data_IF_072742434767
#
_entry.id   IF_072742434767
#
_cell.length_a   1.000
_cell.length_b   1.000
_cell.length_c   1.000
_cell.angle_alpha   90.00
_cell.angle_beta   90.00
_cell.angle_gamma   90.00
#
_symmetry.space_group_name_H-M   'P 1'
#
loop_
_entity.id
_entity.type
_entity.pdbx_description
1 polymer ?
#
# COMPACT_ATOMS: atom_id res chain seq x y z
N UNK A 1 -0.52 -6.11 -11.87
CA UNK A 1 -0.10 -6.31 -10.60
C UNK A 1 1.78 -6.97 -11.24
N UNK A 2 1.97 -6.58 -12.83
CA UNK A 2 2.98 -6.65 -13.45
C UNK A 2 4.24 -5.79 -13.68
N UNK A 3 5.29 -6.04 -14.25
CA UNK A 3 6.63 -5.38 -14.19
C UNK A 3 6.44 -3.88 -14.64
N UNK A 4 5.93 -3.94 -15.57
CA UNK A 4 5.50 -2.44 -16.08
C UNK A 4 4.60 -1.54 -15.01
N UNK A 5 3.81 -1.68 -13.98
CA UNK A 5 3.66 -1.35 -13.20
C UNK A 5 4.41 -0.56 -11.96
N UNK A 6 5.48 -0.94 -11.81
CA UNK A 6 6.38 -0.50 -10.88
C UNK A 6 6.58 0.87 -11.17
N UNK A 7 6.89 1.07 -12.83
CA UNK A 7 6.69 2.88 -12.59
C UNK A 7 5.55 3.27 -12.49
N UNK A 8 4.45 3.06 -12.91
CA UNK A 8 3.22 3.49 -12.38
C UNK A 8 3.22 3.70 -10.69
N UNK A 9 3.43 2.56 -10.10
CA UNK A 9 3.80 2.71 -8.37
C UNK A 9 4.81 4.25 -7.75
N UNK A 10 5.69 4.44 -8.54
CA UNK A 10 6.88 4.71 -8.40
C UNK A 10 6.20 6.28 -8.76
N UNK A 11 5.57 6.88 -9.74
CA UNK A 11 5.24 7.55 -10.17
C UNK A 11 3.83 8.28 -9.70
N UNK A 12 2.73 7.61 -9.11
CA UNK A 12 2.12 7.92 -8.27
C UNK A 12 2.09 7.55 -6.50
N UNK A 13 3.16 7.12 -6.08
CA UNK A 13 3.19 7.34 -4.35
C UNK A 13 3.97 8.28 -4.33
N UNK A 14 5.21 8.43 -4.81
CA UNK A 14 6.53 9.02 -4.04
C UNK A 14 6.09 10.45 -3.85
N UNK A 15 5.26 10.99 -5.17
CA UNK A 15 4.31 12.59 -4.79
C UNK A 15 3.60 12.81 -3.69
N UNK A 16 3.26 11.76 -3.13
CA UNK A 16 1.89 11.38 -2.36
C UNK A 16 1.92 10.89 -0.75
N UNK A 17 3.18 10.20 -0.36
CA UNK A 17 3.29 9.16 0.58
C UNK A 17 3.53 10.23 1.74
N UNK A 18 3.51 11.62 1.99
CA UNK A 18 3.26 12.29 2.89
C UNK A 18 1.94 12.75 3.61
N UNK A 19 0.75 11.92 2.85
CA UNK A 19 -0.39 12.54 2.82
C UNK A 19 -1.25 11.70 4.24
N UNK A 20 -1.97 12.23 4.25
CA UNK A 20 -2.78 11.22 5.76
C UNK A 20 -3.31 10.07 5.47
N UNK A 21 -3.60 9.62 4.29
CA UNK A 21 -4.24 8.24 3.78
C UNK A 21 -3.65 8.11 2.64
N UNK A 22 -3.80 6.63 1.83
CA UNK A 22 -3.62 6.04 0.94
C UNK A 22 -4.67 5.07 0.76
N UNK A 23 -5.62 5.18 -0.98
CA UNK A 23 -6.74 4.17 -0.73
C UNK A 23 -5.66 3.27 -2.27
N UNK A 24 -5.41 2.16 -2.30
CA UNK A 24 -4.80 1.01 -2.97
C UNK A 24 -6.14 0.58 -3.67
N UNK A 25 -6.24 0.53 -4.71
CA UNK A 25 -7.18 -0.03 -5.55
C UNK A 25 -6.65 -1.04 -6.34
N UNK A 26 -6.99 -2.09 -6.03
CA UNK A 26 -7.03 -3.79 -6.70
C UNK A 26 -7.82 -4.39 -7.27
N UNK A 27 -9.14 -3.59 -7.12
CA UNK A 27 -10.38 -4.25 -7.84
C UNK A 27 -9.94 -4.16 -9.57
N UNK A 28 -10.49 -5.56 -9.26
CA UNK A 28 -9.99 -5.97 -11.16
C UNK A 28 -8.39 -6.30 -11.13
N UNK A 29 -7.68 -6.38 -10.54
CA UNK A 29 -5.96 -6.55 -10.83
C UNK A 29 -5.93 -8.76 -10.96
N UNK A 30 -5.80 -8.89 -12.03
CA UNK A 30 -5.64 -10.27 -12.33
C UNK A 30 -4.64 -11.06 -12.24
N UNK A 31 -3.63 -10.08 -11.10
CA UNK A 31 -2.14 -11.09 -10.77
C UNK A 31 -0.85 -10.33 -11.36
N UNK A 32 0.17 -11.31 -11.35
CA UNK A 32 1.12 -10.55 -12.18
C UNK A 32 2.45 -10.97 -11.33
N UNK A 33 3.16 -10.22 -10.64
CA UNK A 33 4.55 -10.78 -10.01
C UNK A 33 5.26 -9.50 -9.43
N UNK A 34 4.51 -8.63 -8.82
CA UNK A 34 5.44 -7.94 -7.83
C UNK A 34 4.41 -6.84 -6.31
N UNK A 35 3.29 -8.17 -6.05
CA UNK A 35 2.97 -8.33 -5.05
C UNK A 35 3.69 -7.64 -3.46
N UNK A 36 4.80 -8.36 -3.58
CA UNK A 36 5.78 -8.99 -2.74
C UNK A 36 6.99 -7.31 -2.26
N UNK A 37 6.73 -7.08 -3.82
CA UNK A 37 7.95 -5.57 -3.82
C UNK A 37 7.05 -4.68 -3.27
N UNK A 38 5.44 -4.33 -3.36
CA UNK A 38 4.59 -3.56 -3.56
C UNK A 38 4.82 -3.57 -1.58
N UNK A 39 4.06 -4.63 -1.01
CA UNK A 39 4.50 -5.03 0.51
C UNK A 39 5.60 -4.26 0.93
N UNK A 40 6.87 -4.32 0.67
CA UNK A 40 7.92 -4.17 1.30
C UNK A 40 8.14 -2.54 1.44
N UNK A 41 7.66 -1.70 0.24
CA UNK A 41 7.68 -0.50 0.46
C UNK A 41 6.17 0.08 1.57
N UNK A 42 5.26 -0.39 1.36
CA UNK A 42 4.64 -0.22 2.70
C UNK A 42 4.89 -0.40 3.90
N UNK A 43 5.40 -1.82 4.08
CA UNK A 43 5.91 -2.32 5.47
C UNK A 43 6.91 -1.11 6.03
N UNK A 44 7.75 0.19 5.33
CA UNK A 44 8.72 0.98 6.10
C UNK A 44 8.15 0.98 7.02
N UNK A 45 9.30 1.74 8.02
CA UNK A 45 8.49 2.33 9.15
C UNK A 45 9.27 3.55 9.22
N UNK A 46 9.33 4.83 9.75
CA UNK A 46 9.70 5.86 10.36
C UNK A 46 10.04 5.47 11.71
N UNK A 47 11.00 5.66 12.35
CA UNK A 47 11.45 5.47 13.77
C UNK A 47 12.51 6.83 14.12
N UNK A 48 13.39 7.14 13.18
CA UNK A 48 14.02 8.52 13.31
C UNK A 48 13.85 9.55 12.68
N UNK A 49 14.16 10.85 13.21
CA UNK A 49 13.54 12.31 12.21
C UNK A 49 14.44 12.61 12.98
N UNK A 50 14.70 14.02 11.73
CA UNK A 50 15.67 14.67 11.70
C UNK A 50 14.89 16.00 11.33
N UNK A 51 15.20 17.24 11.73
CA UNK A 51 14.77 18.19 11.56
C UNK A 51 16.03 19.85 11.05
N UNK A 52 16.50 19.64 9.74
CA UNK A 52 17.38 20.48 9.47
C UNK A 52 16.88 22.01 9.89
N UNK A 53 18.41 23.24 10.03
CA UNK A 53 17.93 24.52 10.40
C UNK A 53 16.92 24.93 9.42
N UNK A 54 17.13 24.52 7.90
CA UNK A 54 16.16 24.88 6.39
C UNK A 54 15.87 23.74 6.09
N UNK A 55 14.89 23.68 5.67
CA UNK A 55 14.30 22.99 4.71
C UNK A 55 13.08 21.63 5.62
N UNK A 56 12.67 20.64 4.82
CA UNK A 56 11.39 20.16 5.70
C UNK A 56 11.80 18.91 6.36
N UNK A 57 11.26 18.49 7.78
CA UNK A 57 11.86 17.40 8.56
C UNK A 57 11.73 16.46 7.36
N UNK A 58 12.69 15.51 7.78
CA UNK A 58 12.66 14.13 7.03
C UNK A 58 12.61 13.06 8.11
N UNK A 59 12.86 11.50 7.87
CA UNK A 59 12.96 10.15 8.68
C UNK A 59 13.78 9.79 7.74
N UNK A 60 13.95 8.44 8.81
CA UNK A 60 14.78 6.84 8.04
C UNK A 60 13.79 6.27 7.54
N UNK A 61 14.46 5.36 6.53
CA UNK A 61 13.57 4.63 5.87
C UNK A 61 12.94 5.26 4.55
N UNK A 62 13.74 6.18 3.24
CA UNK A 62 13.19 7.25 2.70
C UNK A 62 11.73 6.59 2.02
N UNK A 63 10.90 7.56 1.83
CA UNK A 63 9.59 7.07 1.56
C UNK A 63 8.85 6.14 2.50
N UNK A 64 8.97 5.88 3.80
CA UNK A 64 7.95 5.56 4.60
C UNK A 64 6.90 5.85 4.55
N UNK A 65 5.67 4.84 4.27
CA UNK A 65 4.48 6.22 4.38
C UNK A 65 4.18 5.54 6.36
N UNK A 66 2.99 6.94 6.31
CA UNK A 66 3.00 7.14 7.69
C UNK A 66 1.39 7.35 8.33
N UNK A 67 0.74 7.45 6.86
CA UNK A 67 -0.69 7.54 7.20
C UNK A 67 -1.46 6.37 7.20
N UNK A 68 -3.13 6.52 6.96
CA UNK A 68 -3.76 5.61 7.02
C UNK A 68 -3.76 4.51 5.98
N UNK A 69 -4.23 3.79 5.58
CA UNK A 69 -4.14 2.88 4.43
C UNK A 69 -4.98 1.55 4.63
N UNK A 70 -5.85 2.12 3.07
CA UNK A 70 -7.01 1.10 3.01
C UNK A 70 -6.46 0.43 1.63
N UNK A 71 -6.94 -0.90 1.35
CA UNK A 71 -6.98 -1.49 0.35
C UNK A 71 -8.34 -1.57 0.23
N UNK A 72 -9.15 -1.29 -1.17
CA UNK A 72 -9.81 -2.04 -1.74
C UNK A 72 -9.74 -3.38 -3.16
N UNK A 73 -10.65 -4.20 -2.89
CA UNK A 73 -10.79 -5.56 -3.73
C UNK A 73 -11.71 -5.61 -4.11
N UNK A 74 -12.42 -6.53 -5.30
CA UNK A 74 -13.76 -7.49 -5.16
C UNK A 74 -13.63 -8.40 -5.99
N UNK A 75 -14.58 -8.93 -6.33
CA UNK A 75 -14.52 -10.97 -7.05
C UNK A 75 -13.67 -11.27 -8.33
N UNK A 76 -13.24 -9.87 -8.59
CA UNK A 76 -12.42 -9.85 -9.99
C UNK A 76 -10.89 -9.36 -9.53
N UNK A 77 -10.84 -9.25 -8.24
CA UNK A 77 -8.77 -9.40 -7.85
C UNK A 77 -8.50 -10.66 -7.62
N UNK A 78 -7.53 -11.34 -8.17
CA UNK A 78 -7.18 -12.92 -8.17
C UNK A 78 -5.83 -12.55 -8.08
N UNK A 79 -5.09 -13.94 -8.12
CA UNK A 79 -3.29 -14.22 -7.88
C UNK A 79 -2.55 -13.14 -7.36
N UNK A 80 -1.70 -12.46 -7.44
CA UNK A 80 -1.32 -11.32 -6.70
C UNK A 80 -1.66 -10.45 -6.12
N UNK A 81 -2.97 -9.52 -7.04
CA UNK A 81 -3.77 -8.93 -6.47
C UNK A 81 -4.59 -9.78 -5.02
N UNK A 82 -4.69 -10.95 -4.52
CA UNK A 82 -5.04 -11.81 -3.45
C UNK A 82 -4.02 -11.94 -2.25
N UNK A 83 -3.00 -12.18 -3.36
CA UNK A 83 -1.58 -12.12 -2.83
C UNK A 83 -0.96 -10.62 -1.86
N UNK A 84 -1.08 -9.61 -2.21
CA UNK A 84 -1.31 -8.34 -1.69
C UNK A 84 -2.35 -8.26 -0.58
N UNK A 85 -3.72 -8.41 -1.15
CA UNK A 85 -4.90 -8.20 0.03
C UNK A 85 -4.54 -8.81 1.15
N UNK A 86 -4.40 -9.97 1.05
CA UNK A 86 -4.46 -11.16 2.05
C UNK A 86 -3.14 -10.90 2.91
N UNK A 87 -1.54 -10.38 2.31
CA UNK A 87 -0.67 -9.79 2.98
C UNK A 87 -0.64 -8.81 3.56
N UNK A 88 -1.01 -7.70 3.32
CA UNK A 88 -1.55 -6.21 4.14
C UNK A 88 -2.48 -6.09 5.23
N UNK A 89 -3.78 -7.44 4.90
CA UNK A 89 -4.34 -7.84 6.21
C UNK A 89 -3.84 -8.45 7.38
N UNK A 90 -2.97 -9.53 6.91
CA UNK A 90 -1.89 -10.54 8.12
C UNK A 90 -1.34 -9.23 8.80
N UNK A 91 -0.06 -8.23 8.15
CA UNK A 91 0.84 -7.77 8.32
C UNK A 91 0.00 -6.59 9.24
N UNK A 92 -1.21 -6.35 9.38
CA UNK A 92 -1.99 -5.36 9.96
C UNK A 92 -1.52 -3.84 9.81
N UNK A 93 -1.55 -3.80 8.04
CA UNK A 93 -0.76 -2.79 7.89
C UNK A 93 -2.34 -1.26 7.16
N UNK A 94 -3.23 -2.10 8.16
CA UNK A 94 -5.29 -0.87 7.57
C UNK A 94 -6.22 -1.95 7.45
N UNK A 95 -6.96 -1.04 6.87
CA UNK A 95 -8.27 -1.70 6.42
C UNK A 95 -8.09 -2.50 4.88
N UNK A 96 -9.49 -3.67 5.07
CA UNK A 96 -9.10 -4.31 4.05
C UNK A 96 -10.45 -3.41 3.77
N UNK A 97 -11.18 -3.59 1.93
CA UNK A 97 -12.55 -3.21 1.76
C UNK A 97 -12.74 -3.77 0.52
N UNK A 98 -13.72 -5.06 1.13
CA UNK A 98 -13.92 -5.94 -0.42
C UNK A 98 -15.52 -5.73 -0.65
N UNK A 99 -16.06 -6.00 -2.11
CA UNK A 99 -16.93 -6.13 -2.76
C UNK A 99 -17.78 -7.88 -3.42
N UNK A 100 -18.05 -8.30 -2.62
CA UNK A 100 -18.53 -9.69 -2.64
C UNK A 100 -19.25 -10.52 -1.30
N UNK A 101 -20.17 -11.13 -1.94
CA UNK A 101 -21.45 -11.77 -1.00
C UNK A 101 -19.92 -13.23 0.07
N UNK A 102 -19.98 -12.59 1.16
CA UNK A 102 -19.24 -13.38 1.96
C UNK A 102 -18.08 -12.50 2.87
N UNK A 103 -18.07 -11.50 2.39
CA UNK A 103 -16.79 -11.12 3.40
C UNK A 103 -17.16 -10.25 4.54
N UNK A 104 -16.61 -10.46 5.50
CA UNK A 104 -17.04 -9.98 6.78
C UNK A 104 -16.70 -8.53 6.82
N UNK A 105 -18.00 -7.42 7.16
CA UNK A 105 -17.76 -5.83 7.46
C UNK A 105 -17.00 -6.15 8.62
N UNK A 106 -15.50 -5.88 8.57
CA UNK A 106 -14.57 -5.39 10.19
C UNK A 106 -15.66 -4.56 10.77
N UNK A 107 -16.35 -4.98 12.33
CA UNK A 107 -16.67 -3.69 12.97
C UNK A 107 -15.45 -3.02 13.50
#
# INVERSE_FOLDING_TARGET
>A
MGRTNIAEWARHYYPVFQRQGLVIDVRHNRGGNIDSWILEKLLRKAWFYWKPRVGKPYWNMQYAFRGHLVVLCNEKTASDGEAFTEGFRRLGMGRVMARGPGVERSG
#
